data_IF_757851464377
#
_entry.id   IF_757851464377
#
_cell.length_a   1.000
_cell.length_b   1.000
_cell.length_c   1.000
_cell.angle_alpha   90.00
_cell.angle_beta   90.00
_cell.angle_gamma   90.00
#
_symmetry.space_group_name_H-M   'P 1'
#
loop_
_entity.id
_entity.type
_entity.pdbx_description
1 polymer ?
#
# COMPACT_ATOMS: atom_id res chain seq x y z
N UNK A 1 -42.18 8.48 18.54
CA UNK A 1 -41.36 9.40 18.74
C UNK A 1 -40.27 8.41 18.93
N UNK A 2 -39.99 7.94 19.73
CA UNK A 2 -38.91 7.04 20.45
C UNK A 2 -38.82 5.52 19.85
N UNK A 3 -39.49 4.91 19.68
CA UNK A 3 -39.77 3.56 18.39
C UNK A 3 -39.22 4.09 17.31
N UNK A 4 -39.36 5.07 16.81
CA UNK A 4 -38.83 5.63 15.18
C UNK A 4 -37.54 6.01 15.25
N UNK A 5 -37.36 6.48 15.94
CA UNK A 5 -35.65 6.84 16.55
C UNK A 5 -35.14 5.45 16.56
N UNK A 6 -35.47 4.42 17.51
CA UNK A 6 -34.78 3.45 18.16
C UNK A 6 -34.57 2.25 16.61
N UNK A 7 -35.46 2.37 15.61
CA UNK A 7 -35.63 1.32 14.70
C UNK A 7 -34.34 2.02 13.97
N UNK A 8 -34.00 3.60 13.98
CA UNK A 8 -33.41 4.17 12.69
C UNK A 8 -31.74 3.89 13.30
N UNK A 9 -31.79 4.16 14.49
CA UNK A 9 -30.33 3.49 15.20
C UNK A 9 -30.04 1.94 14.82
N UNK A 10 -31.00 1.49 15.44
CA UNK A 10 -30.89 0.26 14.71
C UNK A 10 -30.71 -0.78 13.32
N UNK A 11 -31.20 0.16 12.17
CA UNK A 11 -31.45 -0.17 10.96
C UNK A 11 -29.81 0.43 10.53
N UNK A 12 -29.19 1.70 11.18
CA UNK A 12 -28.11 2.27 10.80
C UNK A 12 -26.86 1.28 11.57
N UNK A 13 -26.77 1.11 12.62
CA UNK A 13 -26.26 0.33 13.17
C UNK A 13 -25.82 -1.31 12.41
N UNK A 14 -26.79 -1.87 12.14
CA UNK A 14 -26.90 -2.70 10.97
C UNK A 14 -26.31 -3.20 9.68
N UNK A 15 -26.44 -1.53 9.33
CA UNK A 15 -25.76 -1.49 8.20
C UNK A 15 -24.31 -1.21 8.02
N UNK A 16 -23.73 -0.28 8.75
CA UNK A 16 -22.45 -0.37 9.19
C UNK A 16 -22.00 -1.36 9.96
N UNK A 17 -22.28 -2.28 10.71
CA UNK A 17 -21.72 -3.52 10.93
C UNK A 17 -21.57 -4.69 9.79
N UNK A 18 -22.69 -4.77 8.76
CA UNK A 18 -22.72 -5.35 7.75
C UNK A 18 -21.68 -4.44 6.91
N UNK A 19 -21.48 -3.36 6.59
CA UNK A 19 -20.68 -2.69 5.83
C UNK A 19 -18.93 -2.85 6.33
N UNK A 20 -19.26 -3.28 7.82
CA UNK A 20 -17.33 -3.34 8.31
C UNK A 20 -17.10 -4.76 7.45
N UNK A 21 -18.11 -5.56 8.00
CA UNK A 21 -17.83 -7.27 7.63
C UNK A 21 -17.73 -7.25 6.39
N UNK A 22 -18.28 -6.56 5.12
CA UNK A 22 -18.17 -7.09 3.54
C UNK A 22 -16.88 -6.34 3.48
N UNK A 23 -16.61 -5.13 3.89
CA UNK A 23 -15.85 -4.54 3.12
C UNK A 23 -14.30 -4.83 3.08
N UNK A 24 -13.81 -5.37 3.96
CA UNK A 24 -12.36 -6.52 4.09
C UNK A 24 -12.48 -7.60 2.88
N UNK A 25 -13.58 -8.13 1.78
CA UNK A 25 -13.51 -8.94 1.37
C UNK A 25 -13.50 -7.92 -0.28
N UNK A 26 -14.23 -6.71 -0.32
CA UNK A 26 -14.23 -6.26 -1.42
C UNK A 26 -13.37 -5.09 -1.66
N UNK A 27 -12.87 -4.57 -0.94
CA UNK A 27 -11.49 -3.70 -1.22
C UNK A 27 -10.39 -3.67 -2.49
N UNK A 28 -10.21 -5.17 -2.45
CA UNK A 28 -9.42 -5.63 -3.54
C UNK A 28 -9.82 -5.43 -5.07
N UNK A 29 -11.21 -5.50 -4.93
CA UNK A 29 -12.08 -5.08 -6.71
C UNK A 29 -12.53 -3.45 -6.29
N UNK A 30 -12.47 -2.91 -5.61
CA UNK A 30 -13.03 -1.40 -5.71
C UNK A 30 -12.17 -0.87 -6.81
N UNK A 31 -13.19 0.09 -7.75
CA UNK A 31 -12.03 0.96 -8.28
C UNK A 31 -10.92 1.53 -8.02
N UNK A 32 -9.76 1.80 -8.70
CA UNK A 32 -8.69 2.72 -7.88
C UNK A 32 -9.13 4.14 -7.88
N UNK A 33 -10.11 4.57 -8.78
CA UNK A 33 -10.53 5.79 -8.31
C UNK A 33 -10.93 6.35 -6.46
N UNK A 34 -11.72 5.30 -6.37
CA UNK A 34 -11.75 5.31 -5.13
C UNK A 34 -10.71 4.70 -3.76
N UNK A 35 -9.95 4.64 -4.44
CA UNK A 35 -8.25 4.26 -3.31
C UNK A 35 -8.10 6.18 -2.54
N UNK A 36 -7.97 7.27 -3.51
CA UNK A 36 -8.14 8.20 -3.02
C UNK A 36 -8.85 8.29 -1.60
N UNK A 37 -9.95 8.02 -1.20
CA UNK A 37 -10.48 8.26 0.04
C UNK A 37 -10.39 7.10 1.06
N UNK A 38 -9.62 5.93 0.91
CA UNK A 38 -9.21 5.53 1.91
C UNK A 38 -8.01 5.34 2.17
N UNK A 39 -7.39 4.87 3.56
CA UNK A 39 -5.73 5.38 4.51
C UNK A 39 -5.38 4.57 3.28
N UNK A 40 -3.97 5.71 3.02
CA UNK A 40 -2.53 5.01 2.59
C UNK A 40 -2.09 3.90 2.44
N UNK A 41 -2.35 3.49 3.89
CA UNK A 41 -1.78 2.46 4.36
C UNK A 41 -2.39 0.96 3.48
N UNK A 42 -3.90 1.38 3.58
CA UNK A 42 -4.37 0.18 3.11
C UNK A 42 -4.33 -0.14 1.19
N UNK A 43 -3.84 0.91 1.13
CA UNK A 43 -3.76 0.84 -0.60
C UNK A 43 -2.83 -0.40 -1.19
N UNK A 44 -2.23 -1.10 -0.21
CA UNK A 44 -1.30 -2.12 -0.80
C UNK A 44 -1.91 -3.31 -0.94
N UNK A 45 -3.36 -3.16 -0.70
CA UNK A 45 -4.15 -4.06 -0.46
C UNK A 45 -4.69 -4.29 -2.11
N UNK A 46 -4.86 -3.66 -2.65
CA UNK A 46 -5.30 -3.57 -3.91
C UNK A 46 -4.06 -3.65 -5.15
N UNK A 47 -3.34 -3.75 -4.88
CA UNK A 47 -1.96 -3.77 -5.72
C UNK A 47 -2.59 -4.66 -7.22
N UNK A 48 -2.59 -4.67 -8.34
CA UNK A 48 -2.67 -5.31 -9.47
C UNK A 48 -1.70 -6.32 -9.39
N UNK A 49 -0.43 -6.80 -9.08
CA UNK A 49 1.02 -7.34 -9.18
C UNK A 49 0.32 -8.58 -7.99
N UNK A 50 -0.43 -8.79 -7.66
CA UNK A 50 -0.79 -10.10 -6.82
C UNK A 50 -2.13 -11.31 -7.08
N UNK A 51 -2.07 -12.26 -7.12
CA UNK A 51 -3.61 -12.84 -6.87
C UNK A 51 -4.37 -12.61 -5.98
N UNK A 52 -4.13 -13.07 -5.04
CA UNK A 52 -4.62 -12.57 -3.93
C UNK A 52 -4.51 -11.16 -3.10
N UNK A 53 -5.30 -10.96 -1.96
CA UNK A 53 -5.29 -9.59 -1.42
C UNK A 53 -4.57 -9.89 -0.03
N UNK A 54 -3.89 -10.89 0.02
CA UNK A 54 -2.71 -10.52 0.87
C UNK A 54 -1.94 -12.26 0.69
N UNK A 55 -1.16 -11.86 0.05
CA UNK A 55 -0.12 -13.54 -0.61
C UNK A 55 0.27 -13.78 0.61
N UNK A 56 0.65 -15.33 0.92
CA UNK A 56 1.51 -16.10 1.59
C UNK A 56 2.92 -15.90 0.84
N UNK A 57 3.16 -16.13 -0.60
CA UNK A 57 4.22 -16.19 -1.03
C UNK A 57 4.61 -15.40 -1.38
N UNK A 58 5.42 -14.36 -1.02
CA UNK A 58 5.31 -13.04 -2.93
C UNK A 58 7.08 -12.50 -2.26
N UNK A 59 7.75 -12.19 -3.13
CA UNK A 59 8.40 -10.70 -3.47
C UNK A 59 7.98 -9.30 -2.94
N UNK A 60 8.80 -9.17 -2.08
CA UNK A 60 8.69 -7.30 -1.57
C UNK A 60 9.73 -6.67 -2.16
N UNK A 61 9.02 -5.73 -2.85
CA UNK A 61 9.73 -4.61 -3.42
C UNK A 61 9.85 -3.19 -2.60
N UNK A 62 10.81 -3.09 -2.52
CA UNK A 62 11.03 -1.73 -1.43
C UNK A 62 12.12 -0.88 -2.20
N UNK A 63 12.09 0.32 -1.75
CA UNK A 63 13.03 1.56 -2.13
C UNK A 63 12.31 2.56 -2.63
N UNK A 64 12.59 3.68 -3.14
CA UNK A 64 12.08 4.92 -3.64
C UNK A 64 10.97 4.50 -4.75
N UNK A 65 10.70 6.44 -5.40
CA UNK A 65 9.59 6.50 -6.96
C UNK A 65 10.07 5.22 -7.69
N UNK A 66 11.28 4.98 -8.04
CA UNK A 66 11.61 3.93 -8.60
C UNK A 66 10.98 2.25 -8.89
N UNK A 67 10.89 2.03 -7.30
CA UNK A 67 10.72 0.87 -6.76
C UNK A 67 8.69 0.84 -6.74
N UNK A 68 8.62 2.17 -6.69
CA UNK A 68 6.63 2.53 -6.97
C UNK A 68 6.82 2.25 -8.68
N UNK A 69 7.18 2.81 -9.39
CA UNK A 69 7.38 2.81 -10.76
C UNK A 69 5.82 3.91 -11.01
N UNK A 70 5.47 3.46 -12.25
CA UNK A 70 4.09 4.12 -12.70
C UNK A 70 3.56 3.73 -13.39
N UNK A 71 1.70 3.94 -12.78
CA UNK A 71 0.49 3.06 -13.34
C UNK A 71 0.28 2.12 -12.91
N UNK A 72 0.54 2.19 -11.25
CA UNK A 72 0.50 1.41 -10.26
C UNK A 72 -0.69 2.08 -9.47
N UNK A 73 -1.36 1.60 -8.67
CA UNK A 73 -2.81 2.41 -8.10
C UNK A 73 -1.66 3.76 -7.38
N UNK A 74 -0.60 3.47 -6.54
CA UNK A 74 -0.20 4.35 -5.35
C UNK A 74 -0.08 5.76 -5.96
N UNK A 75 0.94 5.98 -7.08
CA UNK A 75 1.08 6.61 -8.25
C UNK A 75 -0.18 7.31 -8.38
N UNK A 76 -0.65 6.35 -9.28
CA UNK A 76 -1.80 6.96 -9.65
C UNK A 76 -2.97 7.72 -8.53
N UNK A 77 -3.13 7.43 -7.80
CA UNK A 77 -3.88 8.26 -5.86
C UNK A 77 -3.19 9.28 -5.74
N UNK A 78 -1.91 9.04 -5.80
CA UNK A 78 -0.91 10.24 -5.43
C UNK A 78 -1.29 11.71 -6.32
N UNK A 79 -1.08 11.34 -7.43
CA UNK A 79 -0.54 11.98 -8.27
C UNK A 79 -2.17 12.78 -9.29
N UNK A 80 -3.06 11.85 -8.54
CA UNK A 80 -4.92 12.12 -9.36
C UNK A 80 -4.87 11.71 -11.19
N UNK A 81 -3.33 11.04 -11.09
CA UNK A 81 -3.08 11.45 -13.11
C UNK A 81 -3.31 9.62 -13.22
N UNK A 82 -3.97 8.90 -14.25
CA UNK A 82 -4.64 7.65 -14.19
C UNK A 82 -4.28 6.92 -15.49
N UNK A 83 -3.40 6.59 -15.75
CA UNK A 83 -2.52 6.09 -16.57
C UNK A 83 -3.19 5.10 -17.49
N UNK A 84 -4.22 5.00 -16.66
CA UNK A 84 -5.08 3.44 -17.48
C UNK A 84 -4.46 2.26 -17.33
N UNK A 85 -3.10 2.10 -16.89
CA UNK A 85 -2.76 0.75 -17.54
C UNK A 85 -1.45 0.37 -16.33
N UNK A 86 -1.16 -0.47 -15.64
CA UNK A 86 -0.19 -0.23 -14.59
C UNK A 86 1.39 -1.14 -15.30
N UNK A 87 1.57 -0.86 -16.52
CA UNK A 87 2.55 -1.41 -17.32
C UNK A 87 3.85 -0.85 -16.85
N UNK A 88 3.63 0.44 -16.32
CA UNK A 88 5.28 0.99 -15.73
C UNK A 88 5.36 0.83 -14.06
N UNK A 89 4.57 -0.24 -13.77
CA UNK A 89 4.44 -0.53 -12.26
C UNK A 89 6.01 -1.69 -12.20
N UNK A 90 7.01 -1.83 -12.14
CA UNK A 90 7.82 -2.89 -11.33
C UNK A 90 7.45 -4.08 -11.21
N UNK A 91 6.68 -4.23 -10.12
CA UNK A 91 5.94 -4.94 -9.80
C UNK A 91 4.74 -5.70 -10.19
N UNK A 92 4.16 -5.12 -10.73
CA UNK A 92 3.33 -5.30 -12.13
C UNK A 92 3.86 -6.41 -12.51
N UNK A 93 4.45 -5.89 -13.56
CA UNK A 93 5.67 -6.42 -14.62
C UNK A 93 5.77 -7.76 -14.35
N UNK A 94 6.32 -7.93 -13.10
CA UNK A 94 7.35 -9.27 -12.41
C UNK A 94 6.26 -10.58 -12.40
N UNK A 95 5.33 -9.40 -11.45
CA UNK A 95 4.16 -10.43 -11.73
C UNK A 95 3.55 -11.03 -12.71
N UNK A 96 3.15 -10.33 -14.14
CA UNK A 96 3.06 -10.56 -15.18
C UNK A 96 3.97 -11.61 -15.79
N UNK A 97 4.81 -11.75 -15.68
CA UNK A 97 6.08 -12.30 -16.51
C UNK A 97 6.32 -13.34 -15.90
N UNK A 98 5.85 -13.35 -14.66
CA UNK A 98 6.70 -14.55 -13.57
C UNK A 98 5.59 -15.19 -13.05
N UNK A 99 4.49 -14.75 -13.04
CA UNK A 99 2.96 -15.38 -12.55
C UNK A 99 3.34 -15.48 -10.70
N UNK A 100 4.47 -14.71 -10.12
CA UNK A 100 4.27 -14.77 -9.12
C UNK A 100 4.47 -13.55 -8.27
N UNK A 101 3.35 -13.59 -6.82
CA UNK A 101 2.49 -12.78 -6.27
C UNK A 101 4.22 -11.32 -5.59
N UNK A 102 3.90 -10.39 -6.16
CA UNK A 102 4.67 -9.13 -5.84
C UNK A 102 4.16 -7.81 -4.89
N UNK A 103 5.02 -7.62 -4.23
CA UNK A 103 4.12 -6.66 -2.87
C UNK A 103 4.90 -5.37 -3.10
N UNK A 104 4.87 -4.50 -3.66
CA UNK A 104 5.61 -3.28 -3.42
C UNK A 104 5.35 -2.25 -2.27
N UNK A 105 5.93 -2.12 -1.72
CA UNK A 105 6.18 -1.48 -0.29
C UNK A 105 6.86 0.17 -0.43
N UNK A 106 7.45 0.57 -2.07
CA UNK A 106 8.06 1.54 -2.44
C UNK A 106 7.41 2.51 -2.03
N UNK A 107 7.85 3.72 -1.84
CA UNK A 107 7.58 5.23 -1.38
C UNK A 107 8.60 6.45 -1.94
N UNK A 108 7.37 7.28 -2.33
CA UNK A 108 8.13 8.14 -3.96
C UNK A 108 8.62 9.21 -2.43
N UNK A 109 10.08 9.75 -3.18
CA UNK A 109 10.53 10.66 -2.26
C UNK A 109 11.27 10.51 -1.12
N UNK A 110 11.52 8.76 -0.92
CA UNK A 110 11.91 8.38 0.07
C UNK A 110 13.61 8.22 0.10
N UNK A 111 14.09 8.74 1.01
CA UNK A 111 15.47 8.34 0.75
C UNK A 111 15.79 6.64 1.22
N UNK A 112 17.04 6.03 1.08
CA UNK A 112 17.10 4.53 1.23
C UNK A 112 16.71 3.91 2.45
N UNK A 113 17.08 5.12 3.45
CA UNK A 113 16.72 4.21 4.95
C UNK A 113 14.90 4.44 4.75
N UNK A 114 14.20 5.36 4.67
CA UNK A 114 12.99 5.03 4.81
C UNK A 114 12.13 4.12 3.77
N UNK A 115 12.62 4.28 2.63
CA UNK A 115 12.60 3.10 1.24
C UNK A 115 12.90 1.95 0.90
N UNK A 116 13.75 1.73 2.54
CA UNK A 116 13.89 0.12 2.48
C UNK A 116 13.77 -0.25 4.10
N UNK A 117 13.42 0.95 4.73
CA UNK A 117 13.76 -0.38 5.59
C UNK A 117 12.28 0.52 6.27
N UNK A 118 12.25 1.39 7.10
CA UNK A 118 11.21 2.56 7.70
C UNK A 118 9.33 2.26 7.19
N UNK A 119 9.15 2.75 6.29
CA UNK A 119 8.15 2.68 5.17
C UNK A 119 7.76 1.45 5.21
N UNK A 120 8.37 0.11 4.89
CA UNK A 120 8.09 -1.13 4.47
C UNK A 120 7.67 -1.70 6.08
N UNK A 121 8.63 -1.51 6.73
CA UNK A 121 8.18 -2.38 8.42
C UNK A 121 7.13 -1.33 8.65
N UNK A 122 6.76 -0.03 8.79
CA UNK A 122 6.07 0.17 9.00
C UNK A 122 4.09 -0.40 8.42
N UNK A 123 4.58 -0.43 7.20
CA UNK A 123 3.21 -0.79 6.53
C UNK A 123 2.48 -2.28 6.30
N UNK A 124 4.00 -3.33 6.66
CA UNK A 124 3.59 -4.63 6.75
C UNK A 124 3.46 -4.63 8.46
N UNK A 125 3.47 -3.76 9.29
CA UNK A 125 3.16 -4.18 11.03
C UNK A 125 1.70 -3.51 10.87
N UNK A 126 1.32 -2.54 10.02
CA UNK A 126 -0.15 -1.68 10.04
C UNK A 126 -1.07 -2.52 9.60
N UNK A 127 -0.51 -3.30 8.67
CA UNK A 127 -1.61 -4.22 7.79
C UNK A 127 -2.13 -4.84 8.77
N UNK A 128 -0.69 -5.90 9.07
CA UNK A 128 -0.92 -7.28 10.32
C UNK A 128 -1.97 -6.68 11.82
N UNK A 129 -1.73 -5.33 12.19
CA UNK A 129 -2.38 -4.83 13.17
C UNK A 129 -3.99 -4.97 13.03
N UNK A 130 -4.20 -4.97 11.83
CA UNK A 130 -5.98 -5.06 11.67
C UNK A 130 -6.39 -6.53 11.24
N UNK A 131 -7.41 -6.59 12.44
CA UNK A 131 -7.81 -7.93 12.95
C UNK A 131 -7.57 -9.00 11.73
N UNK A 132 -8.04 -8.36 10.47
CA UNK A 132 -8.95 -9.61 9.50
C UNK A 132 -7.76 -9.34 8.65
N UNK A 133 -7.05 -8.78 8.47
CA UNK A 133 -5.62 -9.08 7.45
C UNK A 133 -4.57 -9.53 7.88
N UNK A 134 -3.92 -10.38 7.53
CA UNK A 134 -3.11 -11.46 7.62
C UNK A 134 -1.71 -11.28 6.69
N UNK A 135 -0.86 -10.50 6.43
CA UNK A 135 0.40 -10.47 5.14
C UNK A 135 1.56 -11.78 6.36
N UNK A 136 1.70 -12.18 4.97
CA UNK A 136 2.72 -13.05 5.70
C UNK A 136 3.94 -12.47 5.17
N UNK A 137 5.42 -12.87 5.96
CA UNK A 137 6.29 -11.77 5.58
C UNK A 137 7.05 -12.43 4.17
N UNK A 138 7.69 -11.57 3.44
CA UNK A 138 8.21 -11.78 1.97
C UNK A 138 9.06 -12.90 2.10
N UNK A 139 8.86 -13.64 1.03
CA UNK A 139 10.28 -14.43 0.35
C UNK A 139 11.47 -13.97 0.05
N UNK A 140 11.56 -12.95 -0.65
CA UNK A 140 12.19 -12.65 -1.13
C UNK A 140 11.98 -10.73 -0.92
N UNK A 141 13.09 -10.20 -1.26
CA UNK A 141 13.30 -8.51 -1.23
C UNK A 141 14.06 -8.63 -2.51
N UNK A 142 13.28 -7.99 -3.24
CA UNK A 142 13.99 -6.83 -4.39
C UNK A 142 14.12 -5.31 -3.96
N UNK A 143 15.46 -4.82 -3.82
CA UNK A 143 15.75 -3.52 -3.54
C UNK A 143 16.34 -2.69 -4.58
N UNK A 144 15.28 -1.65 -4.67
CA UNK A 144 15.64 -0.74 -5.70
C UNK A 144 16.40 0.44 -4.30
N UNK A 145 17.86 0.33 -5.18
CA UNK A 145 18.97 1.46 -4.97
C UNK A 145 19.06 2.28 -5.70
N UNK A 146 18.91 3.86 -5.65
CA UNK A 146 19.11 4.40 -6.22
C UNK A 146 20.20 5.24 -6.17
N UNK A 147 21.79 5.59 -6.45
CA UNK A 147 23.02 6.54 -5.88
C UNK A 147 22.49 8.00 -5.75
N UNK A 148 22.01 8.33 -6.80
CA UNK A 148 21.38 9.86 -6.99
C UNK A 148 21.02 10.60 -6.13
N UNK A 149 19.97 10.19 -5.77
CA UNK A 149 18.83 10.70 -4.54
C UNK A 149 19.35 10.11 -3.51
N UNK A 150 19.21 8.84 -3.19
CA UNK A 150 19.07 7.79 -2.12
C UNK A 150 20.52 8.63 -0.83
N UNK A 151 21.34 8.75 -1.92
CA UNK A 151 23.18 9.10 -0.74
C UNK A 151 22.26 10.14 -0.11
N UNK A 152 21.82 11.55 -1.26
CA UNK A 152 21.72 12.76 -1.24
C UNK A 152 20.22 13.07 -0.04
N UNK A 153 19.68 12.14 0.10
CA UNK A 153 18.25 12.04 1.24
C UNK A 153 18.61 11.94 2.56
N UNK A 154 19.38 10.30 2.75
CA UNK A 154 20.25 10.03 3.93
C UNK A 154 21.24 10.98 4.41
N UNK A 155 21.87 11.90 3.59
CA UNK A 155 22.93 12.52 3.97
C UNK A 155 21.96 14.16 4.74
N UNK A 156 20.85 14.88 3.91
CA UNK A 156 19.96 15.51 4.57
C UNK A 156 19.20 15.22 5.76
N UNK A 157 18.47 13.77 6.03
CA UNK A 157 18.17 13.32 6.70
C UNK A 157 18.98 13.08 8.33
N UNK A 158 20.23 12.24 8.16
CA UNK A 158 20.91 12.72 8.97
C UNK A 158 21.67 13.74 9.87
N UNK A 159 21.21 14.84 8.62
CA UNK A 159 22.17 16.28 8.84
C UNK A 159 20.49 17.28 10.08
N UNK A 160 19.67 16.92 9.61
CA UNK A 160 18.72 17.08 10.35
C UNK A 160 18.19 16.24 11.84
N UNK A 161 18.66 15.12 11.65
CA UNK A 161 18.64 14.81 12.96
C UNK A 161 19.91 15.21 13.91
N UNK A 162 20.95 15.25 12.93
CA UNK A 162 22.12 16.31 14.58
C UNK A 162 21.60 17.47 14.73
N UNK A 163 20.90 18.36 13.60
CA UNK A 163 20.56 19.67 13.92
C UNK A 163 19.23 19.55 14.88
N UNK A 164 18.43 18.95 15.16
CA UNK A 164 17.52 18.87 15.61
C UNK A 164 17.70 18.44 17.15
N UNK A 165 18.60 17.60 17.73
CA UNK A 165 19.23 17.55 19.16
C UNK A 165 19.77 18.82 19.88
#
# INVERSE_FOLDING_TARGET
MIKNLALLLTSLFLLLAFGEWLFPKFIGKLPLRLYGSIDKDLRILAQSSKKSLLPNDYIAIVGDSYAVGAGDWLNEVRTKSFLGSPDYSPAHLIHKKTGIDVVSFGQGGAGSFDGIWAEPVTQFLYINSIKDYRLSPPKYFLIFFYEGNDIYDNVQWADEKIKGT
#
